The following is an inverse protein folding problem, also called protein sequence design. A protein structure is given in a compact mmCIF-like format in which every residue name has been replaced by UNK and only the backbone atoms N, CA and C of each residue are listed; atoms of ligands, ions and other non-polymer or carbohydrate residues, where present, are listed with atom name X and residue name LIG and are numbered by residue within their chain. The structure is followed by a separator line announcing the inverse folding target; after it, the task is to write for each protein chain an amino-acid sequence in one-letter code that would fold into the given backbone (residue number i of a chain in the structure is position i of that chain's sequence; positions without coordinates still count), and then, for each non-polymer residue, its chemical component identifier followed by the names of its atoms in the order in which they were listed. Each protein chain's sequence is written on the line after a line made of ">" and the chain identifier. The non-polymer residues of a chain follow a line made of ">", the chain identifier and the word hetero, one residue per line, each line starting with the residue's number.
data_IF_439089405824
#
_entry.id   IF_439089405824
#
_cell.length_a   1.000
_cell.length_b   1.000
_cell.length_c   1.000
_cell.angle_alpha   90.00
_cell.angle_beta   90.00
_cell.angle_gamma   90.00
#
_symmetry.space_group_name_H-M   'P 1'
#
loop_
_entity.id
_entity.type
_entity.pdbx_description
1 polymer ?
#
# COMPACT_ATOMS: atom_id res chain seq x y z
N UNK A 1 9.92 3.75 2.49
CA UNK A 1 8.93 4.81 2.71
C UNK A 1 9.33 5.49 1.88
N UNK A 2 10.37 6.30 1.75
CA UNK A 2 10.62 7.40 0.73
C UNK A 2 9.71 7.54 -0.48
N UNK A 3 9.48 6.79 -1.34
CA UNK A 3 8.49 6.82 -2.70
C UNK A 3 6.92 7.06 -2.18
N UNK A 4 6.49 7.10 -0.78
CA UNK A 4 5.51 7.29 -0.60
C UNK A 4 5.05 8.57 0.11
N UNK A 5 6.34 9.03 0.77
CA UNK A 5 6.56 10.53 1.10
C UNK A 5 6.69 11.50 -0.01
N UNK A 6 7.40 11.08 -1.04
CA UNK A 6 7.50 11.77 -2.28
C UNK A 6 6.04 11.73 -2.43
N UNK A 7 5.06 10.77 -2.84
CA UNK A 7 3.50 10.81 -3.84
C UNK A 7 2.74 11.71 -2.64
N UNK A 8 2.87 11.90 -1.45
CA UNK A 8 2.01 12.59 -0.82
C UNK A 8 2.51 14.27 -0.62
N UNK A 9 3.72 14.30 -1.09
CA UNK A 9 4.58 15.83 -0.74
C UNK A 9 4.17 16.46 -2.19
N UNK A 10 4.35 15.26 -3.79
CA UNK A 10 3.89 16.45 -4.71
C UNK A 10 2.65 16.30 -5.30
N UNK A 11 1.72 15.85 -4.34
CA UNK A 11 0.16 16.04 -4.64
C UNK A 11 -0.47 16.96 -3.65
N UNK A 12 0.37 17.21 -2.41
CA UNK A 12 0.03 18.57 -1.16
C UNK A 12 -0.66 18.02 -0.52
N UNK A 13 -1.04 16.69 -0.19
CA UNK A 13 -1.76 16.03 0.97
C UNK A 13 -1.19 15.88 1.70
N UNK A 14 -1.76 16.74 2.55
CA UNK A 14 -1.78 16.38 4.13
C UNK A 14 -2.37 15.80 5.11
N UNK A 15 -1.16 14.26 4.78
CA UNK A 15 -1.57 12.94 5.61
C UNK A 15 -0.79 12.40 6.42
N UNK A 16 -1.17 11.91 7.78
CA UNK A 16 -0.74 11.27 8.94
C UNK A 16 -0.11 10.04 8.25
N UNK A 17 1.19 9.53 8.32
CA UNK A 17 1.65 8.14 8.12
C UNK A 17 1.42 7.67 9.06
N UNK A 18 1.23 6.55 9.11
CA UNK A 18 0.92 5.53 10.50
C UNK A 18 1.68 3.92 9.95
N UNK A 19 2.56 4.07 10.86
CA UNK A 19 3.34 2.35 10.47
C UNK A 19 2.81 1.14 10.92
N UNK A 20 1.97 0.34 10.39
CA UNK A 20 1.72 -0.56 11.10
C UNK A 20 2.60 -2.30 10.96
N UNK A 21 3.33 -2.43 11.83
CA UNK A 21 4.02 -3.70 11.74
C UNK A 21 3.69 -5.33 12.31
N UNK A 22 2.92 -5.78 11.13
CA UNK A 22 2.19 -6.95 11.10
C UNK A 22 3.18 -8.11 11.63
N UNK A 23 2.84 -8.62 12.43
CA UNK A 23 3.85 -10.03 13.47
C UNK A 23 3.44 -10.98 13.01
N UNK A 24 2.34 -11.47 13.00
CA UNK A 24 1.76 -13.21 12.93
C UNK A 24 0.48 -13.15 11.63
N UNK A 25 0.46 -14.16 11.43
CA UNK A 25 -0.87 -14.75 10.32
C UNK A 25 -2.41 -14.23 10.65
N UNK A 26 -2.41 -14.16 11.79
CA UNK A 26 -3.67 -13.78 12.82
C UNK A 26 -3.75 -12.32 12.68
N UNK A 27 -2.33 -11.56 13.10
CA UNK A 27 -2.62 -10.30 12.71
C UNK A 27 -2.68 -9.91 11.05
N UNK A 28 -2.23 -10.40 10.34
CA UNK A 28 -2.27 -9.98 8.77
C UNK A 28 -3.66 -10.76 8.07
N UNK A 29 -4.47 -11.85 8.70
CA UNK A 29 -5.95 -12.41 8.56
C UNK A 29 -7.22 -10.79 8.91
N UNK A 30 -6.85 -10.21 10.10
CA UNK A 30 -7.27 -9.49 10.94
C UNK A 30 -7.65 -8.61 10.16
N UNK A 31 -6.22 -7.65 9.67
CA UNK A 31 -6.09 -6.69 8.82
C UNK A 31 -6.39 -6.67 7.23
N UNK A 32 -6.98 -8.15 7.12
CA UNK A 32 -6.70 -8.57 5.67
C UNK A 32 -5.28 -7.88 4.84
N UNK A 33 -3.97 -7.98 5.21
CA UNK A 33 -2.98 -8.02 4.92
C UNK A 33 -2.50 -9.02 3.93
N UNK A 34 -2.44 -8.21 2.72
CA UNK A 34 -2.16 -8.78 1.12
C UNK A 34 -0.72 -8.95 0.95
N UNK A 35 0.28 -8.56 1.98
CA UNK A 35 1.41 -8.79 1.76
C UNK A 35 2.31 -7.33 2.32
N UNK A 36 3.61 -7.42 2.37
CA UNK A 36 4.69 -6.16 2.36
C UNK A 36 5.30 -6.05 0.97
N UNK A 37 5.48 -4.48 1.20
CA UNK A 37 4.61 -3.22 1.59
C UNK A 37 3.35 -3.45 1.16
N UNK A 38 2.44 -2.46 2.53
CA UNK A 38 1.10 -2.33 1.81
C UNK A 38 0.29 -1.21 2.16
N UNK A 39 -0.53 -0.38 1.48
CA UNK A 39 -0.47 1.01 1.59
C UNK A 39 -2.16 1.49 1.74
N UNK A 40 -2.54 1.95 3.07
CA UNK A 40 -4.04 1.93 3.20
C UNK A 40 -4.11 3.46 3.35
N UNK A 41 -5.39 3.46 2.74
CA UNK A 41 -5.94 4.92 2.92
C UNK A 41 -7.63 4.70 3.42
N UNK A 42 -8.10 5.48 4.64
CA UNK A 42 -9.09 5.33 4.89
C UNK A 42 -9.61 3.87 5.56
N UNK A 43 -8.68 2.98 5.41
CA UNK A 43 -8.82 1.52 5.97
C UNK A 43 -8.88 1.01 4.53
N UNK A 44 -8.69 1.68 3.33
CA UNK A 44 -8.83 1.09 2.17
C UNK A 44 -7.51 0.81 1.32
N UNK A 45 -7.04 -0.70 1.40
CA UNK A 45 -5.72 -0.68 0.53
C UNK A 45 -6.15 -0.12 -0.96
N UNK A 46 -5.22 0.25 -1.18
CA UNK A 46 -4.53 1.22 -2.46
C UNK A 46 -4.76 0.13 -3.72
N UNK A 47 -4.56 -0.71 -3.53
CA UNK A 47 -4.18 -1.80 -4.62
C UNK A 47 -5.72 -3.23 -4.03
N UNK A 48 -6.44 -3.22 -3.19
CA UNK A 48 -7.45 -3.87 -3.02
C UNK A 48 -7.20 -5.16 -3.82
N UNK A 49 -7.19 -6.20 -3.52
CA UNK A 49 -7.38 -7.54 -4.06
C UNK A 49 -7.76 -8.55 -3.35
N UNK A 50 -9.58 -9.30 -3.33
CA UNK A 50 -9.89 -10.43 -2.54
C UNK A 50 -9.20 -11.54 -2.44
N UNK A 51 -8.78 -12.04 -1.31
CA UNK A 51 -8.10 -13.33 -1.58
C UNK A 51 -8.75 -14.03 -0.33
N UNK A 52 -8.49 -15.24 -0.58
CA UNK A 52 -9.03 -16.72 0.37
C UNK A 52 -7.92 -16.46 1.85
N UNK A 53 -6.63 -15.82 1.18
CA UNK A 53 -5.63 -16.33 2.56
C UNK A 53 -5.24 -14.93 2.49
N UNK A 54 -4.60 -14.46 3.76
CA UNK A 54 -3.92 -13.22 4.53
C UNK A 54 -3.12 -14.05 5.16
N UNK A 55 -1.35 -13.91 4.97
CA UNK A 55 -0.05 -14.12 5.32
C UNK A 55 0.80 -13.47 5.14
N UNK A 56 1.94 -13.67 6.03
CA UNK A 56 2.91 -12.79 6.25
C UNK A 56 3.48 -12.52 5.09
N UNK A 57 3.05 -12.78 3.48
CA UNK A 57 3.77 -12.56 2.09
C UNK A 57 4.55 -11.13 1.91
N UNK A 58 5.19 -11.64 0.66
CA UNK A 58 5.77 -10.46 -0.30
C UNK A 58 4.97 -9.96 -0.97
N UNK A 59 4.82 -8.74 -1.18
CA UNK A 59 3.65 -7.97 -1.99
C UNK A 59 4.78 -7.78 -3.52
N UNK A 60 3.87 -8.47 -4.42
CA UNK A 60 5.04 -7.44 -6.04
C UNK A 60 3.65 -6.96 -6.32
N UNK A 61 4.12 -5.59 -7.02
CA UNK A 61 3.39 -4.69 -7.86
C UNK A 61 4.27 -4.71 -8.99
N UNK A 62 3.08 -4.79 -10.02
CA UNK A 62 3.29 -4.38 -11.52
C UNK A 62 3.56 -3.22 -12.10
N UNK A 63 4.46 -2.96 -11.95
CA UNK A 63 5.22 -1.41 -12.17
C UNK A 63 5.77 -1.31 -14.01
N UNK A 64 6.08 -0.11 -13.99
CA UNK A 64 5.93 -0.21 -15.85
C UNK A 64 7.39 -0.46 -16.09
N UNK A 65 8.76 -0.48 -15.10
CA UNK A 65 9.64 -1.21 -15.54
C UNK A 65 9.56 -3.05 -15.07
N UNK A 66 8.64 -3.46 -14.96
CA UNK A 66 8.21 -4.60 -14.53
C UNK A 66 8.01 -5.17 -12.79
N UNK A 67 8.07 -6.29 -12.64
CA UNK A 67 7.66 -6.61 -11.12
C UNK A 67 8.44 -6.18 -10.20
N UNK A 68 7.76 -5.60 -8.92
CA UNK A 68 8.79 -4.84 -8.29
C UNK A 68 8.21 -5.17 -6.68
N UNK A 69 8.88 -5.13 -5.41
CA UNK A 69 8.39 -5.55 -4.34
C UNK A 69 7.54 -4.39 -3.79
N UNK A 70 7.59 -2.96 -4.75
CA UNK A 70 7.30 -1.71 -4.07
C UNK A 70 6.71 -1.19 -5.17
N UNK A 71 5.93 -0.46 -4.84
CA UNK A 71 5.12 0.62 -6.27
C UNK A 71 5.99 1.73 -6.09
N UNK A 72 6.30 2.07 -7.75
CA UNK A 72 6.59 3.78 -7.97
C UNK A 72 5.69 4.93 -7.44
N UNK A 73 6.54 6.16 -7.05
CA UNK A 73 6.25 7.16 -6.77
C UNK A 73 4.72 7.49 -7.73
N UNK A 74 4.60 7.45 -9.14
CA UNK A 74 3.93 7.94 -10.16
C UNK A 74 2.91 6.50 -10.10
N UNK A 75 2.82 5.60 -9.53
CA UNK A 75 1.70 4.65 -9.02
C UNK A 75 0.85 5.26 -7.81
N UNK A 76 1.64 5.33 -6.76
CA UNK A 76 1.38 5.72 -5.45
C UNK A 76 0.42 7.25 -5.80
N UNK A 77 0.66 8.45 -6.31
CA UNK A 77 -0.36 9.67 -6.58
C UNK A 77 -1.00 9.13 -7.55
N UNK A 78 -1.23 8.37 -8.79
CA UNK A 78 -2.17 8.02 -9.31
C UNK A 78 -3.53 6.85 -8.38
N UNK A 79 -2.71 6.26 -7.31
CA UNK A 79 -3.81 6.06 -6.96
C UNK A 79 -4.24 7.22 -5.12
N UNK A 80 -3.37 7.45 -5.22
CA UNK A 80 -3.90 8.48 -3.97
C UNK A 80 -5.00 9.40 -4.47
N UNK A 81 -4.49 10.30 -5.66
CA UNK A 81 -5.71 10.82 -6.38
C UNK A 81 -7.19 10.06 -6.25
N UNK A 82 -7.00 8.97 -6.86
CA UNK A 82 -8.93 7.77 -6.57
C UNK A 82 -9.43 8.42 -5.88
N UNK A 83 -8.88 8.04 -4.29
CA UNK A 83 -8.87 8.40 -3.16
C UNK A 83 -9.46 9.52 -1.93
N UNK A 84 -8.88 10.66 -2.68
CA UNK A 84 -9.25 12.12 -2.27
C UNK A 84 -10.29 12.83 -3.11
N UNK A 85 -10.83 11.85 -4.46
CA UNK A 85 -11.78 12.41 -5.37
C UNK A 85 -13.32 11.96 -4.80
#
# INVERSE_FOLDING_TARGET
>A
MKNLESALHLEDIPAVIEIIKIRDDEQAARLKFLGSPSFRVNRIDLWHEDRDLYSMSCRIYSTPAGAKGFPTVDMLRGRLRNVIE
#
